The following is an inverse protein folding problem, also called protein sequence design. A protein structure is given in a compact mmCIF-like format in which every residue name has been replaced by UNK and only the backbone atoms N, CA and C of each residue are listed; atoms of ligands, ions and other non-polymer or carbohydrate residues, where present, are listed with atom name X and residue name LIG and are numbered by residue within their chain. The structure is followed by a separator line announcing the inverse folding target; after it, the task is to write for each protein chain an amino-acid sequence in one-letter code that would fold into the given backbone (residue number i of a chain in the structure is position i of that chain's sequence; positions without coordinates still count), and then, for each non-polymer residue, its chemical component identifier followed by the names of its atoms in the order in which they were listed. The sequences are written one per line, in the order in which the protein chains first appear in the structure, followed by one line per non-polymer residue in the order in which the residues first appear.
data_IF_765957710313
#
_entry.id   IF_765957710313
#
_cell.length_a   1.000
_cell.length_b   1.000
_cell.length_c   1.000
_cell.angle_alpha   90.00
_cell.angle_beta   90.00
_cell.angle_gamma   90.00
#
_symmetry.space_group_name_H-M   'P 1'
#
loop_
_entity.id
_entity.type
_entity.pdbx_description
1 polymer ?
#
# COMPACT_ATOMS: atom_id res chain seq x y z
N UNK A 1 31.71 -12.74 -8.17
CA UNK A 1 29.50 -12.68 -8.01
C UNK A 1 29.30 -12.37 -6.60
N UNK A 2 28.60 -11.15 -6.42
CA UNK A 2 28.27 -10.85 -5.05
C UNK A 2 26.54 -11.85 -5.24
N UNK A 3 26.40 -12.77 -3.64
CA UNK A 3 25.44 -13.32 -3.29
C UNK A 3 24.38 -12.82 -2.63
N UNK A 4 23.33 -12.39 -2.98
CA UNK A 4 22.47 -11.80 -2.15
C UNK A 4 21.04 -12.69 -1.62
N UNK A 5 21.42 -12.81 -0.65
CA UNK A 5 20.29 -13.86 0.09
C UNK A 5 19.02 -12.92 1.01
N UNK A 6 17.67 -13.07 0.02
CA UNK A 6 17.17 -12.04 0.38
C UNK A 6 15.73 -13.02 0.45
N UNK A 7 15.38 -12.67 1.73
CA UNK A 7 14.20 -12.97 2.98
C UNK A 7 12.84 -12.14 2.15
N UNK A 8 11.91 -13.51 1.96
CA UNK A 8 10.69 -13.22 1.22
C UNK A 8 9.77 -13.35 2.10
N UNK A 9 8.98 -12.43 2.73
CA UNK A 9 8.36 -12.62 3.98
C UNK A 9 6.88 -11.93 3.71
N UNK A 10 6.24 -12.93 3.16
CA UNK A 10 4.74 -12.26 2.59
C UNK A 10 3.47 -13.70 3.53
N UNK A 11 2.65 -13.27 3.96
CA UNK A 11 1.40 -14.49 4.35
C UNK A 11 0.94 -14.31 3.14
N UNK A 12 0.90 -15.67 2.21
CA UNK A 12 0.46 -16.56 0.93
C UNK A 12 -1.23 -17.15 1.62
N UNK A 13 -0.99 -17.59 3.28
CA UNK A 13 -2.58 -17.98 3.81
C UNK A 13 -3.06 -17.06 4.27
N UNK A 14 -4.38 -16.99 5.04
CA UNK A 14 -5.15 -16.21 5.76
C UNK A 14 -5.69 -15.02 5.45
N UNK A 15 -6.56 -14.48 6.12
CA UNK A 15 -7.54 -13.41 6.09
C UNK A 15 -6.75 -12.11 4.82
N UNK A 16 -5.48 -12.33 4.57
CA UNK A 16 -5.14 -11.19 3.35
C UNK A 16 -4.09 -12.11 2.45
N UNK A 17 -4.21 -13.05 2.61
CA UNK A 17 -3.73 -14.06 1.53
C UNK A 17 -3.01 -13.56 0.21
N UNK A 18 -4.52 -13.44 -0.36
CA UNK A 18 -4.40 -12.81 -1.76
C UNK A 18 -3.74 -11.84 -1.95
N UNK A 19 -3.35 -10.72 -1.23
CA UNK A 19 -2.42 -9.34 -0.95
C UNK A 19 -1.05 -10.08 -1.00
N UNK A 20 -0.94 -10.84 -0.51
CA UNK A 20 0.33 -11.73 0.16
C UNK A 20 0.90 -12.21 -1.35
N UNK A 21 -0.05 -13.70 -1.69
CA UNK A 21 0.53 -14.28 -3.21
C UNK A 21 0.70 -13.30 -4.00
N UNK A 22 0.72 -11.69 -4.53
CA UNK A 22 0.65 -10.94 -5.10
C UNK A 22 2.04 -10.37 -4.69
N UNK A 23 2.51 -10.27 -3.72
CA UNK A 23 3.37 -9.60 -3.13
C UNK A 23 4.73 -10.92 -3.67
N UNK A 24 4.42 -12.02 -3.41
CA UNK A 24 5.50 -12.97 -3.20
C UNK A 24 5.77 -13.04 -4.77
N UNK A 25 4.38 -13.54 -5.62
CA UNK A 25 4.60 -13.48 -7.08
C UNK A 25 5.59 -12.52 -7.71
N UNK A 26 5.13 -10.94 -7.18
CA UNK A 26 6.13 -10.04 -8.02
C UNK A 26 7.99 -10.08 -7.54
N UNK A 27 7.85 -10.20 -5.99
CA UNK A 27 8.98 -10.50 -5.64
C UNK A 27 10.00 -11.74 -6.88
N UNK A 28 9.36 -12.85 -6.71
CA UNK A 28 9.65 -14.24 -7.56
C UNK A 28 10.21 -14.01 -8.54
N UNK A 29 9.10 -12.74 -9.39
CA UNK A 29 9.56 -12.84 -11.10
C UNK A 29 10.80 -11.94 -11.12
N UNK A 30 10.53 -10.95 -10.61
CA UNK A 30 12.01 -10.12 -10.21
C UNK A 30 13.32 -10.77 -9.91
N UNK A 31 13.17 -11.90 -9.51
CA UNK A 31 14.77 -12.69 -9.02
C UNK A 31 14.51 -13.24 -10.19
N UNK A 32 13.62 -14.33 -10.45
CA UNK A 32 13.88 -14.96 -11.97
C UNK A 32 14.45 -14.21 -13.50
N UNK A 33 13.80 -12.96 -13.43
CA UNK A 33 13.94 -12.29 -14.68
C UNK A 33 16.07 -11.19 -14.74
N UNK A 34 16.19 -11.35 -13.12
CA UNK A 34 17.89 -10.82 -12.90
C UNK A 34 18.68 -11.99 -12.90
N UNK A 35 18.13 -13.54 -13.32
CA UNK A 35 18.82 -14.38 -12.97
C UNK A 35 19.85 -14.46 -14.30
N UNK A 36 21.00 -14.50 -14.54
CA UNK A 36 22.03 -14.48 -15.28
C UNK A 36 22.25 -12.98 -16.09
N UNK A 37 21.07 -11.85 -15.81
CA UNK A 37 20.85 -10.64 -16.21
C UNK A 37 21.45 -9.23 -15.24
N UNK A 38 21.73 -9.75 -14.10
CA UNK A 38 22.29 -9.06 -12.98
C UNK A 38 23.99 -9.61 -12.27
N UNK A 39 24.95 -8.79 -12.13
CA UNK A 39 26.24 -9.09 -11.63
C UNK A 39 25.67 -10.01 -9.94
N UNK A 40 24.71 -9.53 -9.34
CA UNK A 40 24.11 -10.29 -8.42
C UNK A 40 23.37 -11.46 -8.36
N UNK A 41 23.85 -12.36 -7.78
CA UNK A 41 23.29 -13.90 -7.36
C UNK A 41 22.41 -14.03 -6.30
N UNK A 42 21.05 -14.37 -7.25
CA UNK A 42 20.16 -13.86 -5.86
C UNK A 42 19.54 -15.54 -5.56
N UNK A 43 19.77 -15.17 -4.13
CA UNK A 43 18.55 -16.89 -3.19
C UNK A 43 17.88 -16.41 -2.41
N UNK A 44 16.71 -17.07 -3.06
CA UNK A 44 15.78 -16.20 -1.92
C UNK A 44 15.28 -17.53 -0.80
N UNK A 45 15.02 -17.12 0.49
CA UNK A 45 14.69 -17.73 1.00
C UNK A 45 12.73 -17.07 1.88
N UNK A 46 11.78 -17.97 1.33
CA UNK A 46 10.44 -17.80 1.16
C UNK A 46 10.32 -18.30 2.52
N UNK A 47 9.22 -17.51 3.23
CA UNK A 47 8.08 -18.07 4.86
C UNK A 47 6.77 -17.55 4.01
N UNK A 48 5.79 -17.99 4.83
CA UNK A 48 4.45 -17.64 4.98
C UNK A 48 3.82 -17.50 6.48
N UNK A 49 4.18 -16.47 6.86
CA UNK A 49 3.13 -16.34 8.58
C UNK A 49 1.69 -16.96 8.32
N UNK A 50 0.96 -17.26 7.60
CA UNK A 50 0.00 -17.42 7.44
C UNK A 50 -0.65 -16.32 8.20
N UNK A 51 -0.74 -14.77 8.34
CA UNK A 51 -1.47 -13.84 8.98
C UNK A 51 -1.39 -13.43 10.78
N UNK A 52 -0.32 -14.30 11.06
CA UNK A 52 -0.26 -14.44 12.32
C UNK A 52 1.09 -13.93 12.83
N UNK A 53 1.13 -12.72 13.53
CA UNK A 53 2.01 -11.89 14.37
C UNK A 53 3.51 -12.58 14.74
N UNK A 54 2.90 -14.02 15.30
CA UNK A 54 4.30 -14.55 16.24
C UNK A 54 4.75 -15.57 15.17
N UNK A 55 4.29 -15.58 13.86
CA UNK A 55 5.15 -16.32 13.01
C UNK A 55 5.89 -15.18 11.75
N UNK A 56 5.23 -14.15 11.60
CA UNK A 56 6.19 -13.18 11.39
C UNK A 56 7.45 -12.86 11.87
N UNK A 57 7.16 -12.49 12.95
CA UNK A 57 8.71 -12.61 14.00
C UNK A 57 9.55 -14.26 14.05
N UNK A 58 9.05 -14.79 13.80
CA UNK A 58 9.90 -16.25 13.96
C UNK A 58 10.78 -16.41 13.06
N UNK A 59 9.82 -15.88 11.51
CA UNK A 59 10.41 -16.15 10.50
C UNK A 59 11.35 -15.38 10.27
N UNK A 60 11.37 -14.17 10.47
CA UNK A 60 11.85 -12.61 10.31
C UNK A 60 13.58 -13.35 10.93
N UNK A 61 13.42 -13.70 11.85
CA UNK A 61 14.34 -14.24 12.95
C UNK A 61 15.16 -15.33 11.90
N UNK A 62 14.29 -16.36 11.80
CA UNK A 62 15.05 -17.36 11.27
C UNK A 62 15.76 -17.53 9.81
N UNK A 63 14.88 -16.20 9.14
CA UNK A 63 15.42 -16.14 7.88
C UNK A 63 17.02 -15.29 8.25
N UNK A 64 16.99 -14.46 8.93
CA UNK A 64 18.20 -14.11 9.41
C UNK A 64 19.47 -14.68 10.32
N UNK A 65 18.97 -15.14 10.98
CA UNK A 65 19.76 -15.82 11.57
C UNK A 65 20.31 -17.28 11.25
N UNK A 66 19.49 -17.98 10.44
CA UNK A 66 19.27 -19.67 9.64
C UNK A 66 19.95 -19.19 8.10
N UNK A 67 18.79 -18.49 7.95
CA UNK A 67 18.97 -18.35 6.52
C UNK A 67 20.14 -17.19 5.80
N UNK A 68 20.91 -16.24 6.86
CA UNK A 68 21.81 -15.27 6.54
C UNK A 68 21.39 -14.22 5.58
N UNK A 69 20.20 -14.05 5.60
CA UNK A 69 19.40 -12.62 5.02
C UNK A 69 20.04 -11.63 5.73
N UNK A 70 20.45 -10.50 5.03
CA UNK A 70 20.36 -9.12 5.78
C UNK A 70 19.16 -8.19 5.20
N UNK A 71 18.95 -8.79 4.02
CA UNK A 71 17.24 -7.92 3.08
C UNK A 71 16.49 -8.95 3.41
N UNK A 72 15.38 -8.48 3.81
CA UNK A 72 13.89 -9.36 4.08
C UNK A 72 12.70 -8.17 2.87
N UNK A 73 12.25 -8.98 2.40
CA UNK A 73 11.34 -7.84 1.01
C UNK A 73 9.93 -8.44 1.82
N UNK A 74 9.02 -7.68 2.81
CA UNK A 74 8.05 -7.96 3.43
C UNK A 74 7.38 -6.77 4.20
N UNK A 75 6.46 -6.70 4.99
CA UNK A 75 5.28 -7.60 4.60
C UNK A 75 3.98 -7.09 4.40
N UNK A 76 2.65 -7.83 4.90
CA UNK A 76 1.36 -6.99 4.34
C UNK A 76 1.20 -6.22 5.16
N UNK A 77 0.94 -6.19 5.90
CA UNK A 77 0.05 -5.26 6.90
C UNK A 77 0.68 -4.32 7.71
N UNK A 78 0.60 -3.11 8.12
CA UNK A 78 1.36 -2.47 8.75
C UNK A 78 1.45 -2.93 10.54
N UNK A 79 0.66 -3.65 11.11
CA UNK A 79 0.85 -4.51 12.16
C UNK A 79 2.13 -5.43 12.24
N UNK A 80 2.07 -6.15 11.20
CA UNK A 80 3.71 -7.40 10.58
C UNK A 80 4.76 -6.75 10.95
N UNK A 81 4.83 -5.53 9.78
CA UNK A 81 5.56 -4.09 9.79
C UNK A 81 6.14 -4.19 11.01
N UNK A 82 5.58 -3.36 12.11
CA UNK A 82 5.85 -2.78 13.20
C UNK A 82 6.58 -4.22 14.25
N UNK A 83 5.61 -5.83 13.94
CA UNK A 83 5.58 -6.79 14.87
C UNK A 83 7.41 -7.31 14.33
N UNK A 84 8.10 -7.05 13.23
CA UNK A 84 9.32 -7.29 12.30
C UNK A 84 10.08 -6.57 13.18
N UNK A 85 10.07 -5.59 12.51
CA UNK A 85 10.84 -3.95 13.39
C UNK A 85 11.97 -4.72 14.24
N UNK A 86 11.10 -4.70 15.48
CA UNK A 86 12.18 -5.38 16.53
C UNK A 86 13.25 -6.23 16.69
N UNK A 87 13.24 -6.59 15.35
CA UNK A 87 14.12 -8.42 15.46
C UNK A 87 14.97 -8.01 14.23
N UNK A 88 14.39 -6.68 12.84
CA UNK A 88 15.05 -6.27 11.78
C UNK A 88 16.57 -5.17 12.46
N UNK A 89 16.08 -4.46 13.38
CA UNK A 89 17.03 -3.60 14.18
C UNK A 89 18.10 -4.55 14.99
N UNK A 90 17.75 -5.70 16.00
CA UNK A 90 18.77 -6.14 16.61
C UNK A 90 19.60 -7.11 16.09
N UNK A 91 19.43 -7.61 14.92
CA UNK A 91 20.61 -7.96 13.59
C UNK A 91 21.09 -6.86 12.40
N UNK A 92 20.65 -6.04 12.53
CA UNK A 92 21.61 -4.49 11.42
C UNK A 92 20.77 -5.20 10.14
N UNK A 93 20.01 -5.82 9.83
CA UNK A 93 19.10 -6.16 9.12
C UNK A 93 18.45 -5.13 8.07
N UNK A 94 18.19 -4.99 7.07
CA UNK A 94 17.34 -4.34 6.39
C UNK A 94 15.79 -4.77 5.76
N UNK A 95 14.48 -4.54 6.12
CA UNK A 95 13.60 -4.23 5.87
C UNK A 95 12.89 -3.49 4.57
N UNK A 96 12.52 -4.09 3.61
CA UNK A 96 12.12 -3.50 2.30
C UNK A 96 10.50 -3.84 2.55
N UNK A 97 9.95 -2.71 2.50
CA UNK A 97 8.68 -2.96 3.06
C UNK A 97 7.63 -1.84 1.73
N UNK A 98 7.09 -3.09 0.62
CA UNK A 98 6.42 -3.03 -0.22
C UNK A 98 4.80 -2.32 -0.60
N UNK A 99 3.86 -2.14 0.67
CA UNK A 99 2.49 -2.43 0.56
C UNK A 99 2.30 -0.87 1.19
N UNK A 100 1.00 -0.01 0.95
CA UNK A 100 0.79 1.17 1.62
C UNK A 100 0.55 1.14 2.97
N UNK A 101 0.82 1.92 3.55
CA UNK A 101 0.89 2.19 5.00
C UNK A 101 0.31 3.52 5.14
N UNK A 102 -0.20 4.18 6.91
CA UNK A 102 -0.33 4.84 7.43
C UNK A 102 0.37 6.33 7.29
N UNK A 103 1.50 5.81 7.16
CA UNK A 103 2.50 6.78 7.41
C UNK A 103 3.33 7.18 9.25
N UNK A 104 3.42 8.37 9.77
CA UNK A 104 4.16 8.37 11.16
C UNK A 104 5.26 7.58 11.21
N UNK A 105 6.19 7.10 10.22
CA UNK A 105 6.89 6.44 10.64
C UNK A 105 8.40 6.40 9.64
N UNK A 106 9.67 6.80 10.43
CA UNK A 106 10.72 6.74 9.30
C UNK A 106 11.88 5.46 9.75
N UNK A 107 11.82 4.31 9.89
CA UNK A 107 12.81 3.77 10.50
C UNK A 107 13.90 3.39 9.95
N UNK A 108 15.31 3.62 10.35
CA UNK A 108 16.38 3.84 9.36
C UNK A 108 16.67 2.66 9.14
N UNK A 109 16.19 1.44 9.27
CA UNK A 109 16.17 -0.41 9.07
C UNK A 109 14.94 -0.67 8.06
N UNK A 110 14.35 0.36 7.63
CA UNK A 110 13.23 -0.30 6.87
C UNK A 110 13.35 0.98 5.64
N UNK A 111 13.05 0.50 4.44
CA UNK A 111 12.94 0.94 3.28
C UNK A 111 11.45 0.79 2.52
N UNK A 112 11.04 1.98 2.38
CA UNK A 112 9.40 2.15 2.40
C UNK A 112 9.19 2.46 0.78
N UNK A 113 8.47 1.04 0.24
CA UNK A 113 8.83 1.14 -1.42
C UNK A 113 6.92 1.48 -1.37
N UNK A 114 6.02 1.01 -0.51
CA UNK A 114 4.40 1.21 -0.98
C UNK A 114 4.03 3.22 -0.48
N UNK A 115 3.22 3.39 -0.85
CA UNK A 115 2.58 4.68 -0.79
C UNK A 115 2.39 4.81 1.17
N UNK A 116 2.58 6.57 0.71
CA UNK A 116 2.25 6.87 2.11
C UNK A 116 0.96 8.02 2.27
N UNK A 117 0.33 8.81 2.99
CA UNK A 117 -0.68 9.39 2.90
C UNK A 117 -0.79 10.55 2.24
N UNK A 118 0.50 11.03 2.16
CA UNK A 118 0.36 12.38 0.73
C UNK A 118 0.49 11.89 -0.25
N UNK A 119 0.85 10.37 -0.87
CA UNK A 119 0.66 9.74 -1.79
C UNK A 119 -0.59 8.81 -2.60
N UNK A 120 -1.46 8.67 -1.27
CA UNK A 120 -2.77 8.22 -1.85
C UNK A 120 -3.75 9.09 -0.78
N UNK A 121 -3.58 9.29 0.10
CA UNK A 121 -5.08 9.60 0.74
C UNK A 121 -5.63 11.18 0.74
N UNK A 122 -4.30 12.05 1.15
CA UNK A 122 -4.81 13.42 0.71
C UNK A 122 -4.96 13.84 -0.99
N UNK A 123 -4.25 12.89 -1.53
CA UNK A 123 -4.76 13.18 -3.24
C UNK A 123 -6.39 12.59 -3.55
N UNK A 124 -6.72 11.91 -2.88
CA UNK A 124 -7.85 11.02 -3.22
C UNK A 124 -8.96 12.13 -2.83
N UNK A 125 -8.70 12.86 -1.35
CA UNK A 125 -9.87 13.13 -0.61
C UNK A 125 -9.91 14.81 -1.80
N UNK A 126 -8.81 15.31 -2.14
CA UNK A 126 -8.56 16.24 -2.93
C UNK A 126 -9.55 16.20 -4.36
N UNK A 127 -9.95 14.51 -4.69
CA UNK A 127 -11.04 14.66 -5.62
C UNK A 127 -12.01 14.38 -5.15
N UNK A 128 -12.44 13.54 -4.08
CA UNK A 128 -13.56 12.90 -3.81
C UNK A 128 -14.41 13.86 -2.97
N UNK A 129 -14.18 15.22 -2.37
CA UNK A 129 -14.81 16.15 -1.68
C UNK A 129 -15.57 17.36 -2.46
N UNK A 130 -14.81 17.80 -3.71
CA UNK A 130 -15.15 18.31 -4.67
C UNK A 130 -16.16 17.74 -5.68
N UNK A 131 -15.95 16.26 -5.73
CA UNK A 131 -16.79 15.70 -7.08
C UNK A 131 -18.12 14.97 -6.20
N UNK A 132 -18.04 14.52 -5.09
CA UNK A 132 -19.02 13.98 -4.46
C UNK A 132 -19.58 14.76 -3.29
N UNK A 133 -19.56 15.28 -2.01
CA UNK A 133 -19.80 15.85 -1.39
C UNK A 133 -18.27 15.57 -0.32
N UNK A 134 -19.43 16.27 0.93
CA UNK A 134 -18.21 16.33 2.40
C UNK A 134 -19.00 15.52 3.36
N UNK A 135 -19.93 14.55 3.54
CA UNK A 135 -20.82 13.93 4.37
C UNK A 135 -20.05 12.47 4.32
N UNK A 136 -18.95 12.38 5.21
CA UNK A 136 -18.04 10.92 4.73
C UNK A 136 -18.74 9.94 5.79
N UNK A 137 -18.99 8.86 5.74
CA UNK A 137 -18.94 7.63 6.31
C UNK A 137 -17.35 6.74 6.21
N UNK A 138 -17.28 6.40 7.46
CA UNK A 138 -15.24 5.73 7.35
C UNK A 138 -15.76 4.09 7.65
N UNK A 139 -14.91 3.36 7.16
CA UNK A 139 -14.84 2.24 7.70
C UNK A 139 -13.72 1.44 7.21
N UNK A 140 -13.23 0.79 8.47
CA UNK A 140 -12.37 0.36 8.65
C UNK A 140 -11.94 -1.23 9.13
N UNK A 141 -10.87 -1.96 8.86
CA UNK A 141 -9.84 -2.60 9.84
C UNK A 141 -9.85 -1.95 11.49
N UNK A 142 -10.68 -3.47 12.28
CA UNK A 142 -9.79 -3.16 13.71
C UNK A 142 -8.04 -3.27 14.26
N UNK A 143 -7.04 -2.29 13.14
CA UNK A 143 -6.16 -2.55 13.79
C UNK A 143 -5.15 -1.40 13.04
N UNK A 144 -3.84 -0.63 13.30
CA UNK A 144 -3.34 0.59 13.25
C UNK A 144 -3.58 1.01 12.21
N UNK A 145 -3.41 0.56 10.90
CA UNK A 145 -3.96 1.28 9.40
C UNK A 145 -5.04 1.26 9.54
N UNK A 146 -6.22 1.02 9.93
CA UNK A 146 -7.53 1.72 9.74
C UNK A 146 -7.94 2.17 10.84
N UNK A 147 -7.02 2.51 11.89
CA UNK A 147 -7.42 3.29 13.19
C UNK A 147 -7.08 5.04 12.61
N UNK A 148 -5.56 4.85 11.77
CA UNK A 148 -5.09 5.39 11.84
C UNK A 148 -5.22 6.53 10.15
N UNK A 149 -5.68 5.53 9.47
CA UNK A 149 -6.28 6.31 8.12
C UNK A 149 -7.75 6.89 8.42
N UNK A 150 -8.61 6.24 8.97
CA UNK A 150 -9.96 7.02 9.38
C UNK A 150 -9.31 8.51 10.39
N UNK A 151 -8.18 8.40 11.59
CA UNK A 151 -7.54 9.48 12.41
C UNK A 151 -7.64 10.25 11.08
N UNK A 152 -6.80 10.09 9.75
CA UNK A 152 -6.47 10.86 8.67
C UNK A 152 -7.62 11.83 8.05
N UNK A 153 -8.41 10.88 7.76
CA UNK A 153 -9.77 11.21 7.25
C UNK A 153 -10.86 12.19 8.00
N UNK A 154 -10.86 12.08 9.17
CA UNK A 154 -11.08 13.08 9.59
C UNK A 154 -10.57 14.34 9.78
N UNK A 155 -9.91 14.33 10.13
CA UNK A 155 -8.44 15.64 9.87
C UNK A 155 -9.06 16.33 8.42
N UNK A 156 -8.95 15.23 7.48
CA UNK A 156 -8.84 15.99 6.55
C UNK A 156 -10.29 16.21 6.17
N UNK A 157 -11.54 15.73 6.52
CA UNK A 157 -13.00 15.94 5.91
C UNK A 157 -13.02 17.24 7.09
N UNK A 158 -12.52 17.27 8.15
CA UNK A 158 -12.88 18.38 9.19
C UNK A 158 -12.25 19.90 8.38
N UNK A 159 -10.91 20.06 7.88
CA UNK A 159 -10.16 20.87 7.50
C UNK A 159 -11.22 21.53 6.25
N UNK A 160 -11.46 20.79 5.53
CA UNK A 160 -12.84 20.86 4.33
C UNK A 160 -14.02 21.57 4.86
N UNK A 161 -14.08 21.82 5.91
CA UNK A 161 -15.39 21.77 6.38
C UNK A 161 -16.65 20.92 6.47
N UNK A 162 -16.19 19.62 6.19
CA UNK A 162 -17.45 18.06 5.90
C UNK A 162 -17.57 17.64 7.15
N UNK A 163 -18.32 16.63 6.98
CA UNK A 163 -18.90 16.31 8.49
C UNK A 163 -18.90 14.91 8.43
N UNK A 164 -17.77 13.87 9.56
CA UNK A 164 -18.32 12.64 9.22
C UNK A 164 -19.38 11.92 9.80
N UNK A 165 -20.03 11.14 9.25
CA UNK A 165 -21.77 10.79 9.66
C UNK A 165 -21.83 9.62 10.30
N UNK A 166 -20.64 9.08 10.17
CA UNK A 166 -20.51 7.72 10.87
C UNK A 166 -18.76 7.32 11.00
N UNK A 167 -18.99 6.25 11.45
CA UNK A 167 -17.18 5.78 11.79
C UNK A 167 -17.33 3.89 12.47
N UNK A 168 -17.10 2.95 11.62
CA UNK A 168 -16.80 1.67 12.10
C UNK A 168 -15.42 1.19 11.51
N UNK A 169 -15.20 0.06 12.75
CA UNK A 169 -14.18 -0.85 12.25
C UNK A 169 -14.52 -2.48 12.62
N UNK A 170 -13.91 -3.17 11.99
CA UNK A 170 -14.09 -4.64 11.92
C UNK A 170 -12.90 -5.29 12.36
N UNK A 171 -13.20 -6.51 13.02
CA UNK A 171 -12.04 -7.09 13.02
C UNK A 171 -11.58 -7.81 11.60
N UNK A 172 -10.12 -7.97 11.19
CA UNK A 172 -9.64 -8.40 9.96
C UNK A 172 -10.47 -10.12 10.10
N UNK A 173 -11.10 -10.32 8.54
CA UNK A 173 -11.49 -11.89 8.56
C UNK A 173 -13.37 -11.57 9.24
N UNK A 174 -13.49 -10.84 9.71
CA UNK A 174 -15.09 -10.35 10.09
C UNK A 174 -16.06 -10.39 8.86
N UNK A 175 -16.77 -10.64 8.55
CA UNK A 175 -17.86 -10.51 7.67
C UNK A 175 -19.07 -10.03 8.15
N UNK A 176 -19.76 -9.63 9.10
CA UNK A 176 -20.39 -8.94 9.52
C UNK A 176 -20.43 -7.91 9.19
N UNK A 177 -21.05 -7.78 8.04
CA UNK A 177 -20.53 -6.17 7.91
C UNK A 177 -22.40 -5.12 7.65
N UNK A 178 -23.79 -6.00 8.36
CA UNK A 178 -24.83 -5.53 8.11
C UNK A 178 -25.33 -4.61 9.30
N UNK A 179 -24.47 -4.10 10.60
CA UNK A 179 -24.73 -2.84 10.85
C UNK A 179 -24.25 -1.99 10.47
N UNK A 180 -22.92 -1.62 9.44
CA UNK A 180 -22.28 -0.78 9.02
C UNK A 180 -23.27 -0.53 7.80
N UNK A 181 -23.75 -1.27 6.91
CA UNK A 181 -24.59 -1.19 6.06
C UNK A 181 -25.82 -0.57 6.58
N UNK A 182 -26.18 -1.07 7.36
CA UNK A 182 -27.45 -0.14 8.12
C UNK A 182 -27.34 1.18 8.20
N UNK A 183 -26.12 1.43 8.80
CA UNK A 183 -25.83 2.71 9.61
C UNK A 183 -25.24 3.40 8.56
N UNK A 184 -24.95 3.30 7.36
CA UNK A 184 -25.00 4.09 6.24
C UNK A 184 -25.97 4.32 5.02
N UNK A 185 -27.08 3.57 5.31
CA UNK A 185 -28.48 3.44 4.65
C UNK A 185 -29.16 4.61 5.44
N UNK A 186 -28.69 4.67 6.64
CA UNK A 186 -29.70 6.04 7.76
C UNK A 186 -28.54 7.07 7.78
N UNK A 187 -28.14 7.44 7.33
CA UNK A 187 -27.01 8.70 7.44
C UNK A 187 -26.69 9.09 6.07
N UNK A 188 -26.76 8.40 5.40
CA UNK A 188 -26.61 8.89 3.30
C UNK A 188 -25.72 9.66 3.50
N UNK A 189 -24.19 9.27 3.65
CA UNK A 189 -22.82 9.42 3.44
C UNK A 189 -22.95 9.77 1.43
N UNK A 190 -22.36 11.10 1.31
CA UNK A 190 -21.77 11.08 -0.18
C UNK A 190 -20.77 10.27 -0.57
N UNK A 191 -19.99 9.42 0.06
CA UNK A 191 -18.86 8.79 -0.33
C UNK A 191 -18.78 7.82 1.00
N UNK A 192 -18.11 6.53 0.69
CA UNK A 192 -17.46 6.14 2.12
C UNK A 192 -16.17 5.65 1.40
N UNK A 193 -14.79 5.88 2.58
CA UNK A 193 -13.70 6.04 3.04
C UNK A 193 -13.56 3.87 3.60
N UNK A 194 -13.23 3.11 2.86
CA UNK A 194 -13.00 1.78 2.88
C UNK A 194 -11.40 1.68 3.45
N UNK A 195 -11.11 1.30 4.52
CA UNK A 195 -9.68 1.08 4.79
C UNK A 195 -9.75 -0.76 5.58
N UNK A 196 -11.11 -1.41 5.26
CA UNK A 196 -10.82 -3.17 5.18
C UNK A 196 -10.06 -3.27 4.94
N UNK A 197 -9.82 -4.84 5.28
CA UNK A 197 -8.81 -5.57 4.18
C UNK A 197 -9.48 -7.15 4.24
N UNK A 198 -9.27 -8.21 2.99
CA UNK A 198 -9.66 -9.02 2.80
C UNK A 198 -10.97 -9.49 2.55
N UNK A 199 -11.27 -10.80 3.57
CA UNK A 199 -13.11 -10.91 3.56
C UNK A 199 -13.89 -10.15 4.04
N UNK A 200 -13.15 -8.90 4.91
CA UNK A 200 -14.38 -8.02 5.68
C UNK A 200 -14.74 -6.98 4.60
N UNK A 201 -13.23 -6.72 3.65
CA UNK A 201 -13.64 -5.61 2.36
C UNK A 201 -14.38 -6.11 1.65
N UNK A 202 -14.39 -7.62 1.49
CA UNK A 202 -15.02 -8.51 0.42
C UNK A 202 -16.75 -8.49 0.42
N UNK A 203 -17.05 -9.22 1.79
CA UNK A 203 -18.29 -9.20 2.05
C UNK A 203 -18.72 -7.15 2.21
N UNK A 204 -18.39 -6.04 2.74
CA UNK A 204 -18.94 -4.88 2.29
C UNK A 204 -19.19 -4.37 1.41
N UNK A 205 -18.15 -4.90 0.56
CA UNK A 205 -18.39 -4.27 -0.92
C UNK A 205 -19.51 -5.10 -1.58
N UNK A 206 -19.80 -6.49 -1.45
CA UNK A 206 -20.78 -7.09 -2.17
C UNK A 206 -22.46 -6.53 -1.55
N UNK A 207 -22.22 -6.54 -0.08
CA UNK A 207 -23.31 -5.82 0.78
C UNK A 207 -23.87 -4.83 0.19
N UNK A 208 -22.74 -3.12 0.11
CA UNK A 208 -23.22 -1.90 -1.13
C UNK A 208 -23.38 -2.23 -2.17
N UNK A 209 -23.36 -3.20 -3.03
CA UNK A 209 -24.05 -3.59 -4.25
C UNK A 209 -25.30 -4.19 -4.34
N UNK A 210 -25.66 -4.63 -2.90
CA UNK A 210 -26.71 -4.99 -2.98
C UNK A 210 -28.23 -3.89 -2.19
N UNK A 211 -27.16 -2.91 -1.49
CA UNK A 211 -27.80 -1.66 -1.19
C UNK A 211 -28.03 -0.65 -2.44
N UNK A 212 -26.99 -0.72 -3.05
CA UNK A 212 -27.32 0.40 -4.52
C UNK A 212 -28.44 0.02 -5.53
N UNK A 213 -28.56 -1.86 -5.36
CA UNK A 213 -29.92 -2.17 -6.49
C UNK A 213 -30.93 -1.85 -5.50
N UNK A 214 -31.08 -1.54 -4.60
CA UNK A 214 -32.54 -1.80 -3.53
C UNK A 214 -32.73 -0.33 -3.63
N UNK A 215 -31.89 1.13 -3.54
CA UNK A 215 -31.98 2.12 -3.68
C UNK A 215 -30.61 2.95 -4.43
N UNK A 216 -30.87 3.25 -5.53
CA UNK A 216 -30.24 4.10 -6.13
C UNK A 216 -29.59 5.27 -5.81
N UNK A 217 -29.56 6.00 -4.43
CA UNK A 217 -28.72 6.88 -3.80
C UNK A 217 -27.49 6.21 -3.62
N UNK A 218 -27.38 5.14 -3.25
CA UNK A 218 -26.45 3.81 -3.00
C UNK A 218 -25.07 3.50 -3.95
N UNK A 219 -25.80 3.91 -5.62
CA UNK A 219 -25.03 3.06 -6.48
C UNK A 219 -23.39 4.10 -6.60
N UNK A 220 -22.11 3.96 -7.11
CA UNK A 220 -21.35 3.96 -7.07
C UNK A 220 -21.18 5.64 -7.46
N UNK A 221 -22.26 5.90 -8.27
CA UNK A 221 -22.44 6.97 -9.30
C UNK A 221 -22.35 8.53 -8.17
N UNK A 222 -23.27 7.83 -7.15
CA UNK A 222 -23.55 8.65 -6.42
C UNK A 222 -22.74 8.93 -4.97
N UNK A 223 -22.68 7.65 -4.19
CA UNK A 223 -21.83 7.06 -3.50
C UNK A 223 -21.10 6.34 -3.23
N UNK A 224 -20.19 6.54 -3.76
CA UNK A 224 -18.80 5.46 -4.19
C UNK A 224 -18.57 5.20 -2.46
N UNK A 225 -18.12 3.84 -2.68
CA UNK A 225 -16.93 2.98 -2.08
C UNK A 225 -15.13 3.62 -2.58
N UNK A 226 -14.73 4.29 -1.59
CA UNK A 226 -13.32 4.29 -2.30
C UNK A 226 -12.18 3.44 -1.17
N UNK A 227 -10.89 3.25 -1.86
CA UNK A 227 -10.18 2.51 -1.07
C UNK A 227 -8.45 2.98 -1.33
N UNK A 228 -7.60 2.97 0.36
CA UNK A 228 -6.40 3.19 -0.61
C UNK A 228 -5.52 1.97 -0.72
N UNK A 229 -6.15 0.78 -0.74
CA UNK A 229 -5.82 -0.53 -0.81
C UNK A 229 -6.46 -1.85 -1.39
N UNK A 230 -7.41 -1.51 -2.25
CA UNK A 230 -8.24 -2.40 -2.81
C UNK A 230 -7.41 -2.43 -4.08
N UNK A 231 -6.76 -3.81 -5.13
CA UNK A 231 -6.21 -3.83 -6.10
C UNK A 231 -6.58 -4.93 -7.14
N UNK A 232 -6.42 -5.00 -8.00
CA UNK A 232 -6.81 -6.65 -9.19
C UNK A 232 -6.97 -7.34 -8.56
N UNK A 233 -5.73 -8.23 -7.60
CA UNK A 233 -5.66 -9.41 -6.94
C UNK A 233 -7.02 -10.00 -6.15
N UNK A 234 -7.69 -8.77 -5.90
CA UNK A 234 -8.73 -9.03 -4.81
C UNK A 234 -10.01 -9.24 -5.54
N UNK A 235 -10.49 -8.50 -6.69
CA UNK A 235 -11.70 -8.47 -7.48
C UNK A 235 -11.98 -9.97 -7.97
N UNK A 236 -11.43 -11.00 -8.24
CA UNK A 236 -12.13 -12.82 -8.39
C UNK A 236 -12.48 -12.50 -7.24
N UNK A 237 -12.13 -12.46 -6.08
CA UNK A 237 -12.65 -12.66 -4.49
C UNK A 237 -13.77 -11.99 -4.30
N UNK A 238 -14.18 -10.91 -4.69
CA UNK A 238 -15.10 -9.98 -4.19
C UNK A 238 -15.89 -10.64 -5.04
N UNK A 239 -15.56 -11.04 -6.70
CA UNK A 239 -16.85 -11.44 -7.50
C UNK A 239 -16.91 -10.19 -8.65
N UNK A 240 -16.99 -10.83 -9.86
CA UNK A 240 -16.15 -10.14 -11.23
C UNK A 240 -17.66 -8.81 -11.65
N UNK A 241 -17.55 -7.97 -11.56
CA UNK A 241 -19.27 -6.94 -11.50
C UNK A 241 -19.49 -6.24 -10.19
N UNK A 242 -19.36 -7.03 -9.37
CA UNK A 242 -19.88 -6.62 -7.54
C UNK A 242 -19.12 -4.76 -7.20
N UNK A 243 -17.80 -5.01 -7.46
CA UNK A 243 -17.54 -3.64 -7.01
C UNK A 243 -17.33 -2.43 -8.41
N UNK A 244 -18.09 -2.80 -9.67
CA UNK A 244 -18.07 -1.97 -10.50
C UNK A 244 -18.84 -0.93 -10.31
N UNK A 245 -17.68 0.32 -10.35
CA UNK A 245 -17.91 1.50 -10.46
C UNK A 245 -17.21 2.27 -9.18
N UNK A 246 -16.98 1.44 -8.03
CA UNK A 246 -16.34 1.83 -6.79
C UNK A 246 -14.80 2.14 -7.13
N UNK A 247 -13.92 2.87 -6.50
CA UNK A 247 -12.62 3.86 -6.79
C UNK A 247 -11.90 2.99 -5.66
N UNK A 248 -10.81 3.41 -6.53
CA UNK A 248 -9.33 2.94 -5.75
C UNK A 248 -8.06 4.14 -5.71
N UNK A 249 -7.64 4.24 -5.01
CA UNK A 249 -5.87 4.90 -5.31
C UNK A 249 -5.02 4.18 -5.05
N UNK A 250 -3.93 4.05 -6.12
CA UNK A 250 -2.99 3.43 -5.73
C UNK A 250 -1.75 4.59 -6.85
N UNK A 251 -0.90 3.36 -6.34
CA UNK A 251 0.79 4.38 -7.37
C UNK A 251 0.73 2.88 -8.69
N UNK A 252 0.14 2.39 -8.88
CA UNK A 252 0.48 1.51 -10.09
C UNK A 252 -1.23 0.46 -10.33
N UNK A 253 -2.07 0.47 -11.44
CA UNK A 253 -3.27 -0.26 -11.92
C UNK A 253 -2.88 -1.27 -13.14
N UNK A 254 -2.85 -2.21 -13.40
CA UNK A 254 -3.04 -3.41 -14.27
C UNK A 254 -3.02 -2.63 -16.15
N UNK A 255 -3.79 -1.56 -16.09
CA UNK A 255 -3.88 -0.91 -17.13
C UNK A 255 -3.18 0.64 -17.37
N UNK A 256 -2.29 0.46 -16.83
CA UNK A 256 -1.21 1.66 -17.20
C UNK A 256 -0.50 1.27 -18.78
N UNK A 257 -0.36 2.29 -19.60
CA UNK A 257 -0.37 1.97 -20.95
C UNK A 257 1.49 2.29 -20.93
N UNK A 258 2.44 2.14 -20.45
CA UNK A 258 3.53 2.55 -20.47
C UNK A 258 4.41 1.20 -20.90
N UNK A 259 5.72 1.45 -22.01
CA UNK A 259 6.34 0.11 -22.09
C UNK A 259 6.80 -0.79 -21.07
N UNK A 260 7.19 -0.06 -20.06
CA UNK A 260 7.63 -0.81 -18.50
C UNK A 260 6.97 -1.92 -18.36
N UNK A 261 5.28 -1.38 -18.66
CA UNK A 261 4.13 -1.95 -17.88
C UNK A 261 4.01 -3.39 -18.66
N UNK A 262 3.88 -3.23 -20.06
CA UNK A 262 4.01 -3.80 -20.94
C UNK A 262 4.72 -5.13 -21.04
N UNK A 263 6.15 -4.74 -20.64
CA UNK A 263 7.13 -5.64 -20.60
C UNK A 263 6.88 -7.04 -19.53
N UNK A 264 6.39 -6.27 -18.73
CA UNK A 264 6.01 -6.61 -17.38
C UNK A 264 5.22 -7.70 -17.20
N UNK A 265 3.97 -7.04 -18.16
CA UNK A 265 2.94 -8.12 -18.18
C UNK A 265 3.05 -9.30 -19.00
N UNK A 266 3.63 -8.97 -20.23
CA UNK A 266 4.16 -10.35 -20.82
C UNK A 266 5.29 -11.26 -20.33
N UNK A 267 6.01 -10.79 -19.18
CA UNK A 267 6.74 -11.99 -18.67
C UNK A 267 5.64 -12.71 -17.55
N UNK A 268 4.91 -11.76 -16.87
CA UNK A 268 3.30 -12.23 -16.15
C UNK A 268 2.67 -13.30 -17.07
N UNK A 269 2.57 -12.66 -18.28
CA UNK A 269 1.43 -14.04 -19.17
C UNK A 269 2.03 -15.13 -19.55
N UNK A 270 3.14 -15.20 -19.85
CA UNK A 270 3.99 -16.23 -20.06
C UNK A 270 4.29 -17.06 -18.73
N UNK A 271 4.49 -16.52 -17.48
CA UNK A 271 4.36 -17.11 -16.24
C UNK A 271 3.51 -18.00 -15.75
N UNK A 272 2.06 -17.37 -15.39
CA UNK A 272 1.38 -17.22 -14.96
C UNK A 272 -0.45 -17.67 -15.68
N UNK A 273 0.11 -16.86 -16.82
CA UNK A 273 -1.54 -17.17 -18.16
C UNK A 273 -1.55 -15.63 -18.66
N UNK A 274 -2.30 -15.77 -19.76
CA UNK A 274 -2.98 -14.09 -20.17
C UNK A 274 -3.84 -13.32 -19.14
N UNK A 275 -4.77 -14.21 -18.24
CA UNK A 275 -6.07 -13.86 -17.54
C UNK A 275 -4.93 -13.12 -16.22
N UNK A 276 -4.02 -13.40 -15.59
CA UNK A 276 -3.50 -12.86 -15.04
C UNK A 276 -3.04 -11.65 -14.55
N UNK A 277 -3.55 -10.80 -13.97
CA UNK A 277 -3.48 -9.10 -13.55
C UNK A 277 -2.67 -9.18 -12.51
N UNK A 278 -1.69 -7.74 -13.31
CA UNK A 278 -0.68 -7.20 -11.86
C UNK A 278 -1.31 -6.02 -11.01
N UNK A 279 -1.32 -6.22 -10.31
CA UNK A 279 -2.40 -5.43 -8.87
C UNK A 279 -0.72 -4.49 -8.37
N UNK A 280 -0.82 -3.34 -8.07
CA UNK A 280 0.35 -2.68 -7.23
C UNK A 280 1.31 -3.35 -6.07
N UNK A 281 0.59 -4.39 -5.89
CA UNK A 281 1.52 -5.39 -4.54
C UNK A 281 2.35 -5.71 -5.38
N UNK A 282 1.84 -6.36 -6.08
CA UNK A 282 2.88 -7.32 -7.35
C UNK A 282 3.89 -6.46 -7.94
N UNK A 283 3.18 -5.20 -8.78
CA UNK A 283 4.36 -3.97 -9.25
C UNK A 283 4.91 -3.45 -8.13
N UNK A 284 4.86 -3.31 -7.05
CA UNK A 284 5.79 -2.74 -6.21
C UNK A 284 6.96 -3.37 -5.08
N UNK A 285 6.03 -5.32 -5.21
CA UNK A 285 7.44 -6.38 -4.73
C UNK A 285 8.63 -6.21 -6.08
N UNK A 286 7.94 -6.02 -7.09
CA UNK A 286 8.78 -6.88 -8.24
C UNK A 286 9.67 -5.32 -8.61
N UNK A 287 9.04 -4.25 -8.31
CA UNK A 287 9.93 -3.03 -8.50
C UNK A 287 11.25 -3.13 -7.30
N UNK A 288 11.07 -3.27 -6.45
CA UNK A 288 11.58 -3.48 -4.92
C UNK A 288 13.13 -4.60 -4.90
N UNK A 289 12.65 -5.52 -5.63
CA UNK A 289 13.65 -6.54 -5.61
C UNK A 289 14.61 -5.76 -6.70
N UNK A 290 14.02 -5.59 -7.65
CA UNK A 290 14.94 -5.10 -8.93
C UNK A 290 15.81 -4.03 -7.98
N UNK A 291 15.25 -2.99 -7.46
CA UNK A 291 15.97 -1.82 -6.35
C UNK A 291 16.91 -2.02 -5.82
N UNK A 292 16.84 -3.04 -4.78
CA UNK A 292 17.67 -3.82 -3.91
C UNK A 292 18.96 -4.45 -4.41
N UNK A 293 18.72 -5.39 -5.81
CA UNK A 293 19.45 -5.95 -6.50
C UNK A 293 20.32 -5.06 -7.01
N UNK A 294 19.85 -3.80 -7.14
CA UNK A 294 20.80 -2.85 -8.23
C UNK A 294 21.91 -1.93 -7.19
N UNK A 295 21.27 -1.65 -5.95
CA UNK A 295 21.70 -0.69 -4.97
C UNK A 295 23.08 -2.02 -4.33
N UNK A 296 22.84 -3.82 -4.08
CA UNK A 296 23.62 -4.16 -3.74
C UNK A 296 24.70 -4.63 -4.97
N UNK A 297 24.39 -4.35 -6.28
CA UNK A 297 24.97 -3.69 -7.73
C UNK A 297 26.25 -3.17 -7.46
N UNK A 298 25.83 -2.09 -7.10
CA UNK A 298 26.41 -0.83 -7.35
C UNK A 298 27.03 -0.73 -6.19
N UNK A 299 27.31 -1.04 -5.01
CA UNK A 299 27.81 -1.01 -3.80
C UNK A 299 29.18 -2.67 -3.22
N UNK A 300 28.82 -3.40 -4.64
CA UNK A 300 29.33 -4.21 -4.69
C UNK A 300 29.12 -5.40 -2.90
N UNK A 301 28.07 -5.54 -2.34
CA UNK A 301 27.76 -6.09 -1.57
C UNK A 301 26.76 -5.74 -0.60
N UNK A 302 25.99 -6.97 0.21
CA UNK A 302 24.46 -7.28 1.10
C UNK A 302 24.82 -6.10 1.95
N UNK A 303 25.68 -5.51 2.87
CA UNK A 303 25.74 -4.41 3.77
C UNK A 303 24.72 -3.63 3.64
N UNK A 304 23.70 -3.44 4.59
CA UNK A 304 22.20 -3.21 4.90
C UNK A 304 23.00 -0.99 4.98
N UNK A 305 23.78 -1.13 5.58
CA UNK A 305 24.07 0.76 5.75
C UNK A 305 25.19 0.94 4.16
N UNK A 306 25.52 0.20 3.58
CA UNK A 306 26.51 0.42 2.34
C UNK A 306 25.25 0.40 1.20
N UNK A 307 24.33 -0.80 1.02
CA UNK A 307 22.98 -0.59 0.16
C UNK A 307 21.92 0.73 0.27
N UNK A 308 21.53 0.51 1.72
CA UNK A 308 21.47 2.20 2.19
C UNK A 308 21.93 3.45 1.88
N UNK A 309 23.11 3.27 1.14
CA UNK A 309 23.90 4.60 1.17
C UNK A 309 23.98 4.59 -0.79
N UNK A 310 24.04 3.46 -1.22
CA UNK A 310 23.75 3.25 -2.48
C UNK A 310 22.59 3.93 -3.16
N UNK A 311 21.38 3.94 -2.49
CA UNK A 311 20.26 4.00 -3.13
C UNK A 311 20.70 5.79 -3.40
N UNK A 312 20.80 6.40 -2.74
CA UNK A 312 21.35 7.78 -2.75
C UNK A 312 21.58 8.10 -4.29
N UNK A 313 20.61 9.13 -5.06
CA UNK A 313 20.82 9.16 -6.34
C UNK A 313 20.77 8.27 -7.55
N UNK A 314 20.59 7.00 -6.90
CA UNK A 314 19.90 5.79 -7.49
C UNK A 314 18.24 5.96 -8.17
N UNK A 315 18.17 5.87 -9.67
CA UNK A 315 16.87 5.98 -10.20
C UNK A 315 16.42 4.47 -11.03
N UNK A 316 15.69 3.75 -10.78
CA UNK A 316 15.96 2.60 -11.10
C UNK A 316 14.70 2.57 -11.69
N UNK A 317 14.15 2.12 -13.28
CA UNK A 317 13.22 2.23 -13.89
C UNK A 317 12.23 0.90 -13.72
N UNK A 318 10.71 1.43 -13.23
CA UNK A 318 10.11 0.38 -12.87
C UNK A 318 8.87 0.74 -13.68
N UNK A 319 7.56 -0.95 -13.29
CA UNK A 319 6.35 -0.27 -13.69
C UNK A 319 5.42 0.50 -13.23
N UNK A 320 6.00 1.28 -12.40
CA UNK A 320 5.54 2.46 -11.49
C UNK A 320 6.10 3.49 -11.96
N UNK A 321 6.49 3.82 -13.10
CA UNK A 321 8.10 4.87 -13.76
C UNK A 321 9.19 4.75 -12.79
N UNK A 322 10.23 5.75 -12.77
CA UNK A 322 11.33 5.41 -12.18
C UNK A 322 11.19 5.60 -10.85
N UNK A 323 11.79 4.34 -10.15
CA UNK A 323 11.61 4.30 -8.76
C UNK A 323 12.87 5.06 -8.06
N UNK A 324 12.86 5.94 -7.21
CA UNK A 324 13.83 6.77 -6.19
C UNK A 324 13.21 6.65 -4.78
N UNK A 325 14.39 6.37 -4.31
CA UNK A 325 14.34 6.34 -2.71
C UNK A 325 14.62 7.57 -2.19
N UNK A 326 14.10 8.68 -1.54
CA UNK A 326 14.48 9.89 -0.41
C UNK A 326 15.58 9.63 0.66
N UNK A 327 16.94 9.64 0.48
CA UNK A 327 17.66 9.37 1.93
C UNK A 327 17.16 10.08 3.09
N UNK A 328 16.02 10.98 3.28
CA UNK A 328 16.22 11.45 4.53
C UNK A 328 14.89 10.83 5.45
N UNK A 329 13.61 10.01 4.84
CA UNK A 329 13.04 9.08 5.11
C UNK A 329 13.00 8.09 4.79
N UNK A 330 13.64 7.36 3.90
CA UNK A 330 14.10 6.16 2.99
C UNK A 330 12.50 5.56 2.65
N UNK A 331 11.77 6.76 1.79
CA UNK A 331 10.63 6.44 0.97
C UNK A 331 10.59 6.72 -0.41
N UNK A 332 10.13 5.55 -0.81
CA UNK A 332 9.76 5.69 -2.38
C UNK A 332 9.25 7.07 -2.86
N UNK A 333 9.33 7.70 -3.87
CA UNK A 333 8.63 8.98 -4.53
C UNK A 333 7.66 7.88 -5.30
N UNK A 334 6.23 7.87 -5.31
CA UNK A 334 5.62 7.56 -5.78
C UNK A 334 4.78 8.36 -6.54
N UNK A 335 3.68 7.92 -7.75
CA UNK A 335 3.15 8.55 -8.41
C UNK A 335 1.57 8.09 -8.00
N UNK A 336 0.21 9.10 -8.11
CA UNK A 336 -0.82 9.03 -7.83
C UNK A 336 -1.87 8.74 -8.56
N UNK A 337 -2.71 7.70 -8.51
CA UNK A 337 -3.27 7.12 -10.17
C UNK A 337 -4.92 7.04 -8.88
N UNK A 338 -5.46 7.50 -9.68
CA UNK A 338 -7.53 7.10 -9.26
C UNK A 338 -7.85 6.41 -10.12
N UNK A 339 -8.27 5.29 -10.08
CA UNK A 339 -9.23 3.84 -10.64
C UNK A 339 -10.36 3.67 -10.47
N UNK A 340 -11.33 3.64 -11.36
CA UNK A 340 -12.87 2.84 -11.65
C UNK A 340 -12.48 1.35 -11.82
N UNK A 341 -13.12 0.49 -10.92
CA UNK A 341 -13.30 -0.46 -11.20
C UNK A 341 -14.48 -1.00 -12.14
N UNK A 342 -13.88 -1.40 -13.28
CA UNK A 342 -14.40 -2.22 -14.17
C UNK A 342 -14.32 -3.48 -14.40
N UNK A 343 -15.29 -4.49 -14.52
CA UNK A 343 -14.97 -6.09 -14.53
C UNK A 343 -13.72 -6.44 -13.69
N UNK A 344 -12.94 -7.10 -14.46
CA UNK A 344 -11.52 -7.99 -13.65
C UNK A 344 -10.56 -6.30 -13.70
N UNK A 345 -10.67 -5.13 -13.92
CA UNK A 345 -9.64 -4.11 -14.36
C UNK A 345 -10.15 -2.66 -13.40
N UNK A 346 -8.75 -1.68 -13.80
CA UNK A 346 -9.19 -0.64 -13.10
C UNK A 346 -9.14 0.31 -14.11
N UNK A 347 -9.94 1.87 -14.52
CA UNK A 347 -10.17 2.34 -15.68
C UNK A 347 -9.76 3.86 -15.03
N UNK A 348 -7.96 4.28 -15.43
CA UNK A 348 -7.42 5.40 -14.65
C UNK A 348 -8.29 6.20 -15.15
N UNK A 349 -9.13 7.13 -13.98
CA UNK A 349 -9.64 8.55 -14.46
C UNK A 349 -8.39 10.02 -13.95
N UNK A 350 -7.36 9.46 -13.08
CA UNK A 350 -6.64 10.43 -12.92
C UNK A 350 -5.39 9.84 -12.63
N UNK A 351 -4.16 10.59 -12.74
CA UNK A 351 -2.73 10.39 -13.24
C UNK A 351 -1.99 11.76 -12.27
N UNK A 352 -0.86 11.41 -11.18
CA UNK A 352 -0.48 12.39 -11.10
C UNK A 352 1.00 12.40 -10.86
N UNK A 353 2.21 12.90 -11.64
CA UNK A 353 3.60 12.60 -11.30
C UNK A 353 4.06 11.89 -9.58
N UNK A 354 4.94 11.42 -9.67
CA UNK A 354 5.44 11.11 -8.23
C UNK A 354 6.15 12.19 -7.58
N UNK A 355 5.13 12.12 -6.25
CA UNK A 355 5.46 12.96 -5.44
C UNK A 355 6.49 12.08 -4.36
N UNK A 356 7.41 13.49 -4.01
CA UNK A 356 8.06 12.79 -2.72
C UNK A 356 7.22 12.87 -1.29
N UNK A 357 7.49 11.60 -0.86
CA UNK A 357 7.26 11.00 0.68
C UNK A 357 7.08 12.21 1.30
N UNK A 358 5.81 12.38 2.41
CA UNK A 358 5.65 13.09 3.84
C UNK A 358 5.51 12.82 4.45
N UNK A 359 5.85 11.10 5.25
CA UNK A 359 5.03 10.49 6.42
C UNK A 359 4.56 11.05 7.32
N UNK A 360 5.38 12.27 7.74
CA UNK A 360 4.75 12.97 9.15
C UNK A 360 3.72 14.45 8.51
N UNK A 361 3.52 14.22 7.09
CA UNK A 361 2.72 15.46 6.98
C UNK A 361 2.93 16.93 7.02
N UNK A 362 4.14 17.15 7.33
CA UNK A 362 4.80 18.06 7.78
C UNK A 362 4.28 19.36 6.69
N UNK A 363 4.77 19.20 4.93
CA UNK A 363 4.46 19.99 4.78
C UNK A 363 2.91 20.74 4.24
N UNK A 364 2.21 19.47 4.97
CA UNK A 364 0.66 19.63 5.15
C UNK A 364 0.44 20.97 6.05
N UNK A 365 0.86 20.97 7.40
CA UNK A 365 1.10 21.07 8.35
C UNK A 365 1.50 22.88 8.18
N UNK A 366 2.46 22.93 7.70
CA UNK A 366 3.11 24.19 7.10
C UNK A 366 2.43 25.35 6.21
N UNK A 367 1.47 24.35 5.13
CA UNK A 367 0.48 25.20 4.23
C UNK A 367 -0.71 25.91 5.37
N UNK A 368 -1.12 24.87 6.34
CA UNK A 368 -2.21 25.24 7.17
C UNK A 368 -2.08 26.43 8.20
N UNK A 369 -1.10 26.22 8.47
CA UNK A 369 -0.41 27.75 9.15
C UNK A 369 -0.57 29.06 8.63
N UNK A 370 -1.76 30.02 9.04
CA UNK A 370 -1.53 31.58 8.70
C UNK A 370 -0.27 31.58 9.51
N UNK A 371 0.30 32.46 8.40
CA UNK A 371 1.87 33.57 9.45
C UNK A 371 1.08 34.66 10.04
N UNK A 372 1.04 34.15 11.14
CA UNK A 372 0.51 35.12 12.26
C UNK A 372 0.70 34.04 13.53
N UNK A 373 1.58 34.18 14.61
CA UNK A 373 1.39 34.62 15.96
C UNK A 373 2.85 34.03 16.70
N UNK A 374 3.60 34.80 16.22
CA UNK A 374 4.77 34.03 17.72
C UNK A 374 4.22 34.60 18.73
N UNK A 375 3.84 34.16 19.73
CA UNK A 375 3.59 34.18 21.03
C UNK A 375 4.67 35.34 21.58
N UNK A 376 4.22 36.30 21.82
CA UNK A 376 4.92 37.46 22.45
C UNK A 376 4.84 36.64 24.16
N UNK A 377 6.08 36.51 24.72
CA UNK A 377 5.87 36.11 25.88
C UNK A 377 5.99 37.65 26.90
N UNK A 378 5.29 37.80 27.43
CA UNK A 378 4.75 39.26 28.49
C UNK A 378 5.56 38.67 29.98
N UNK A 379 7.19 38.69 29.52
CA UNK A 379 7.53 38.92 31.35
C UNK A 379 6.17 39.59 32.20
N UNK A 380 6.18 39.09 33.28
CA UNK A 380 5.21 39.63 34.31
C UNK A 380 6.17 39.87 35.32
N UNK A 381 6.47 41.30 35.39
CA UNK A 381 7.37 41.98 36.38
C UNK A 381 6.92 42.26 37.55
#
# INVERSE_FOLDING_TARGET
MTVLRLGILFSTSGDYGALGRDCRDGAMTAIEDLRGACSVGIEPVAGDPAASSERYIELARRMIQEGGCRHVIGTVTSQARKDVIPVIEKRDAQLWYVCPYEGFEANPNVIYTGTCPNQHLLPLFEHMLPAYGRRVYLAGANYIWGWEMNRLAREVVTEAGGEIVGERCLPIGDTDVDRIVAEVAARQPDFILSNMLGPSSHAFLRAMRELGRRNPAFRPERCPVVSCDLTECELPEIGLGVADGQLAAASYFDSLDTLANRALKAQVAARFGSDRRVSSYFATSYATVRLCAEAVSRCGTDDPIKVRSALAGLMAPSPLGPLRIDPATNHANLPFLLGRISGPDFVILQSRPAAVADPYLIRRRTAVQPASAQPQLRIVS
#
